data_IF_248037473230
#
_entry.id   IF_248037473230
#
_cell.length_a   1.000
_cell.length_b   1.000
_cell.length_c   1.000
_cell.angle_alpha   90.00
_cell.angle_beta   90.00
_cell.angle_gamma   90.00
#
_symmetry.space_group_name_H-M   'P 1'
#
loop_
_entity.id
_entity.type
_entity.pdbx_description
1 polymer ?
#
# COMPACT_ATOMS: atom_id res chain seq x y z
N UNK A 1 -20.19 6.47 23.24
CA UNK A 1 -19.22 5.17 22.64
C UNK A 1 -20.35 4.96 21.20
N UNK A 2 -19.83 5.38 20.03
CA UNK A 2 -19.64 4.80 18.95
C UNK A 2 -20.00 3.72 18.78
N UNK A 3 -21.91 3.15 17.99
CA UNK A 3 -22.37 1.73 17.80
C UNK A 3 -21.30 1.50 16.74
N UNK A 4 -20.38 0.43 16.74
CA UNK A 4 -20.29 -0.56 15.64
C UNK A 4 -21.03 -0.73 14.74
N UNK A 5 -20.73 -0.35 13.26
CA UNK A 5 -21.87 -0.49 12.70
C UNK A 5 -22.26 -2.20 12.14
N UNK A 6 -23.12 -2.24 11.81
CA UNK A 6 -24.00 -3.60 11.98
C UNK A 6 -23.60 -3.90 10.35
N UNK A 7 -23.19 -5.10 10.22
CA UNK A 7 -22.62 -5.51 8.47
C UNK A 7 -22.89 -7.05 8.85
N UNK A 8 -23.06 -7.44 7.82
CA UNK A 8 -22.82 -9.38 7.87
C UNK A 8 -21.66 -9.28 6.61
N UNK A 9 -20.92 -10.39 6.48
CA UNK A 9 -19.61 -10.44 5.77
C UNK A 9 -20.02 -12.40 5.66
N UNK A 10 -20.03 -12.55 3.69
CA UNK A 10 -20.42 -13.76 3.52
C UNK A 10 -18.92 -14.39 2.89
N UNK A 11 -18.09 -14.71 3.42
CA UNK A 11 -16.63 -15.34 2.76
C UNK A 11 -17.18 -16.72 1.59
N UNK A 12 -16.11 -16.64 0.52
CA UNK A 12 -16.55 -17.38 -0.69
C UNK A 12 -15.09 -17.51 -1.59
N UNK A 13 -15.24 -18.76 -2.11
CA UNK A 13 -13.99 -19.03 -2.90
C UNK A 13 -12.96 -18.62 -2.05
N UNK A 14 -12.65 -19.78 -1.21
CA UNK A 14 -11.44 -19.67 0.82
C UNK A 14 -10.73 -20.55 -0.41
N UNK A 15 -9.18 -20.34 -0.25
CA UNK A 15 -8.08 -20.78 -1.26
C UNK A 15 -7.10 -20.73 0.01
N UNK A 16 -6.78 -22.28 0.88
CA UNK A 16 -5.47 -22.19 1.24
C UNK A 16 -4.04 -22.37 0.74
N UNK A 17 -3.09 -21.39 0.22
CA UNK A 17 -1.84 -22.01 -0.42
C UNK A 17 -0.79 -21.49 0.74
N UNK A 18 -0.32 -22.94 1.30
CA UNK A 18 0.73 -23.13 1.74
C UNK A 18 2.03 -22.43 1.42
N UNK A 19 2.45 -22.38 0.51
CA UNK A 19 3.34 -21.83 -0.29
C UNK A 19 3.96 -20.87 -0.13
N UNK A 20 2.68 -19.99 0.20
CA UNK A 20 2.81 -18.68 0.40
C UNK A 20 2.13 -18.28 1.77
N UNK A 21 2.44 -19.13 2.57
CA UNK A 21 1.75 -19.17 4.27
C UNK A 21 0.03 -17.89 4.25
N UNK A 22 -0.57 -17.96 2.92
CA UNK A 22 -1.71 -17.06 3.46
C UNK A 22 -2.80 -18.03 2.99
N UNK A 23 -4.22 -17.45 3.35
CA UNK A 23 -5.59 -17.78 2.75
C UNK A 23 -5.69 -16.75 2.31
N UNK A 24 -6.24 -17.02 0.56
CA UNK A 24 -6.83 -16.02 -0.18
C UNK A 24 -8.54 -16.44 0.01
N UNK A 25 -9.25 -15.46 -0.26
CA UNK A 25 -11.13 -15.18 -0.21
C UNK A 25 -11.00 -14.55 -0.59
N UNK A 26 -12.65 -14.22 -1.41
CA UNK A 26 -13.78 -13.00 -1.79
C UNK A 26 -14.14 -12.89 -0.53
N UNK A 27 -14.50 -11.82 -0.09
CA UNK A 27 -15.42 -11.29 0.55
C UNK A 27 -16.79 -10.53 -0.07
N UNK A 28 -17.92 -10.87 0.33
CA UNK A 28 -19.06 -10.00 0.00
C UNK A 28 -19.57 -9.53 1.35
N UNK A 29 -19.08 -8.44 1.46
CA UNK A 29 -19.81 -7.24 2.56
C UNK A 29 -21.27 -6.93 2.10
N UNK A 30 -22.16 -7.29 3.52
CA UNK A 30 -23.68 -6.98 3.03
C UNK A 30 -24.20 -5.72 4.64
N UNK A 31 -24.51 -4.52 3.93
CA UNK A 31 -24.65 -3.52 5.20
C UNK A 31 -25.86 -2.76 4.72
N UNK A 32 -26.72 -1.81 5.49
CA UNK A 32 -27.13 -0.77 4.91
C UNK A 32 -26.98 -0.16 4.04
N UNK A 33 -27.61 0.57 2.86
CA UNK A 33 -27.00 1.27 2.03
C UNK A 33 -26.29 2.98 2.32
N UNK A 34 -27.22 3.40 3.93
CA UNK A 34 -26.76 4.72 4.76
C UNK A 34 -25.31 4.14 5.15
N UNK A 35 -25.23 3.22 5.55
CA UNK A 35 -23.89 3.10 6.17
C UNK A 35 -22.85 3.34 5.63
N UNK A 36 -21.51 4.02 6.06
CA UNK A 36 -19.94 3.87 5.83
C UNK A 36 -19.21 2.77 6.56
N UNK A 37 -19.01 2.09 5.71
CA UNK A 37 -18.25 0.86 5.85
C UNK A 37 -16.76 1.20 5.71
N UNK A 38 -16.02 1.19 6.39
CA UNK A 38 -14.41 1.35 6.70
C UNK A 38 -13.54 -0.26 6.22
N UNK A 39 -12.71 -0.07 5.55
CA UNK A 39 -11.46 -1.27 5.28
C UNK A 39 -11.23 -1.87 6.50
N UNK A 40 -11.18 -0.71 7.85
CA UNK A 40 -10.78 -1.39 8.85
C UNK A 40 -11.95 -2.18 9.70
N UNK A 41 -12.54 -2.07 9.64
CA UNK A 41 -13.80 -2.54 10.16
C UNK A 41 -14.17 -4.21 9.44
N UNK A 42 -14.20 -4.06 8.35
CA UNK A 42 -13.75 -5.27 7.67
C UNK A 42 -12.76 -6.35 7.75
N UNK A 43 -11.15 -5.55 7.80
CA UNK A 43 -10.38 -6.29 8.57
C UNK A 43 -10.51 -6.70 9.91
N UNK A 44 -11.39 -5.40 11.15
CA UNK A 44 -11.38 -6.42 12.15
C UNK A 44 -12.40 -7.83 12.41
N UNK A 45 -13.45 -7.14 11.59
CA UNK A 45 -14.47 -8.94 11.20
C UNK A 45 -13.60 -10.00 11.01
N UNK A 46 -12.88 -9.97 10.11
CA UNK A 46 -12.36 -10.96 9.33
C UNK A 46 -10.98 -11.53 10.28
N UNK A 47 -10.29 -10.78 10.92
CA UNK A 47 -9.37 -11.00 11.51
C UNK A 47 -9.52 -11.64 13.27
N UNK A 48 -10.76 -11.51 13.37
CA UNK A 48 -11.92 -11.84 14.48
C UNK A 48 -12.18 -13.53 14.10
N UNK A 49 -12.50 -13.75 12.94
CA UNK A 49 -12.94 -14.96 12.61
C UNK A 49 -11.96 -15.88 12.14
N UNK A 50 -10.99 -15.63 12.05
CA UNK A 50 -9.54 -16.29 11.73
C UNK A 50 -8.11 -16.66 12.78
N UNK A 51 -9.14 -15.49 13.84
CA UNK A 51 -7.96 -15.52 14.89
C UNK A 51 -6.52 -15.19 14.32
N UNK A 52 -6.64 -14.57 13.68
CA UNK A 52 -5.19 -13.56 12.85
C UNK A 52 -5.35 -12.17 12.56
N UNK A 53 -4.13 -11.64 13.55
CA UNK A 53 -3.97 -9.87 12.60
C UNK A 53 -3.60 -9.59 11.76
N UNK A 54 -2.70 -10.34 10.91
CA UNK A 54 -2.37 -9.91 9.33
C UNK A 54 -3.34 -9.86 8.37
N UNK A 55 -4.48 -9.31 8.22
CA UNK A 55 -5.33 -9.26 7.52
C UNK A 55 -4.83 -8.12 5.94
N UNK A 56 -4.63 -8.02 5.37
CA UNK A 56 -5.07 -7.44 3.70
C UNK A 56 -6.14 -7.28 2.59
N UNK A 57 -6.45 -6.71 2.78
CA UNK A 57 -8.18 -6.37 2.08
C UNK A 57 -7.56 -5.13 0.64
N UNK A 58 -8.05 -5.53 -0.63
CA UNK A 58 -7.70 -4.61 -1.35
C UNK A 58 -9.00 -5.20 -2.54
N UNK A 59 -9.29 -3.87 -3.31
CA UNK A 59 -10.27 -4.50 -4.39
C UNK A 59 -11.57 -4.37 -4.10
N UNK A 60 -11.92 -3.39 -2.89
CA UNK A 60 -12.72 -3.01 -2.40
C UNK A 60 -14.06 -2.59 -3.43
N UNK A 61 -15.20 -3.10 -4.12
CA UNK A 61 -16.15 -2.19 -5.36
C UNK A 61 -17.16 -2.78 -4.40
N UNK A 62 -18.13 -1.22 -4.42
CA UNK A 62 -19.70 -1.05 -4.37
C UNK A 62 -20.09 -1.48 -5.09
N UNK A 63 -21.66 -2.36 -4.89
CA UNK A 63 -22.48 -2.24 -6.02
C UNK A 63 -23.19 -1.27 -6.02
N UNK A 64 -24.05 -0.69 -7.36
CA UNK A 64 -24.75 -0.16 -7.74
C UNK A 64 -26.11 -0.02 -6.69
N UNK A 65 -26.24 1.26 -6.15
CA UNK A 65 -27.42 0.93 -5.25
C UNK A 65 -27.26 1.18 -3.69
N UNK A 66 -25.49 0.61 -3.61
CA UNK A 66 -25.01 0.40 -1.83
C UNK A 66 -25.65 -1.03 -1.54
N UNK A 67 -25.85 -0.84 -0.07
CA UNK A 67 -25.51 -1.98 0.73
C UNK A 67 -24.72 -3.10 0.40
N UNK A 68 -24.26 -3.51 -0.90
CA UNK A 68 -23.52 -4.64 -1.32
C UNK A 68 -21.86 -3.62 -1.11
N UNK A 69 -20.57 -4.43 -0.76
CA UNK A 69 -18.98 -4.32 -1.53
C UNK A 69 -18.77 -5.80 -1.48
N UNK A 70 -18.08 -6.03 -2.73
CA UNK A 70 -16.92 -6.80 -2.83
C UNK A 70 -15.95 -6.47 -2.97
N UNK A 71 -14.65 -7.46 -2.11
CA UNK A 71 -13.29 -7.39 -1.79
C UNK A 71 -12.64 -8.29 -1.68
N UNK A 72 -11.25 -8.59 -2.64
CA UNK A 72 -10.59 -9.46 -1.85
C UNK A 72 -9.78 -9.68 -0.46
N UNK A 73 -9.80 -10.57 0.20
CA UNK A 73 -8.82 -10.05 1.33
C UNK A 73 -8.22 -11.55 1.19
N UNK A 74 -6.83 -10.90 1.76
CA UNK A 74 -5.82 -12.39 2.10
C UNK A 74 -5.35 -12.08 3.83
N UNK A 75 -5.27 -13.60 4.04
CA UNK A 75 -5.11 -13.66 5.72
C UNK A 75 -3.43 -14.77 5.91
N UNK A 76 -2.58 -13.62 6.38
CA UNK A 76 -0.91 -14.33 6.38
C UNK A 76 -0.84 -14.98 7.64
N UNK A 77 -0.28 -16.03 8.18
CA UNK A 77 -0.09 -16.81 9.07
C UNK A 77 1.16 -16.01 9.94
N UNK A 78 1.83 -15.08 9.59
CA UNK A 78 2.99 -14.53 10.00
C UNK A 78 3.39 -12.87 9.18
N UNK A 79 3.43 -11.96 10.20
CA UNK A 79 3.63 -10.54 9.40
C UNK A 79 5.28 -10.79 8.42
N UNK A 80 5.85 -11.86 8.58
CA UNK A 80 6.98 -11.64 7.62
C UNK A 80 6.54 -12.35 6.23
N UNK A 81 6.21 -13.32 6.45
CA UNK A 81 5.43 -13.91 5.41
C UNK A 81 4.72 -13.02 4.39
N UNK A 82 3.73 -11.72 5.23
CA UNK A 82 3.06 -10.69 4.51
C UNK A 82 4.23 -9.73 4.44
N UNK A 83 5.21 -9.29 4.67
CA UNK A 83 6.55 -8.29 4.19
C UNK A 83 6.50 -8.58 2.80
N UNK A 84 7.26 -10.40 3.03
CA UNK A 84 8.11 -10.65 1.95
C UNK A 84 6.85 -10.86 0.60
N UNK A 85 5.51 -11.50 0.56
CA UNK A 85 4.75 -11.78 -0.38
C UNK A 85 3.94 -10.78 -0.84
N UNK A 86 3.86 -9.76 -0.16
CA UNK A 86 2.78 -8.30 -0.44
C UNK A 86 3.55 -7.05 -1.47
N UNK A 87 2.96 -6.68 -2.47
CA UNK A 87 3.75 -5.49 -2.94
C UNK A 87 3.81 -4.50 -2.26
N UNK A 88 5.23 -4.11 -2.63
CA UNK A 88 5.88 -2.35 -1.28
C UNK A 88 4.56 -1.52 -1.59
N UNK A 89 4.05 -1.71 -2.60
CA UNK A 89 3.23 -0.48 -2.37
C UNK A 89 1.89 -0.90 -1.72
N UNK A 90 1.45 -1.53 -1.57
CA UNK A 90 0.30 -2.26 -0.38
C UNK A 90 1.04 -1.95 1.15
N UNK A 91 2.19 -2.53 1.63
CA UNK A 91 2.94 -2.54 2.39
C UNK A 91 3.20 -0.52 3.00
N UNK A 92 3.79 -0.05 1.78
CA UNK A 92 3.57 1.30 2.33
C UNK A 92 2.28 2.37 2.75
N UNK A 93 1.00 1.27 2.07
CA UNK A 93 -0.58 2.27 2.58
C UNK A 93 -0.72 1.16 4.04
N UNK A 94 -0.37 0.19 4.17
CA UNK A 94 -0.61 -0.61 5.44
C UNK A 94 0.43 0.55 6.72
N UNK A 95 1.27 0.85 6.42
CA UNK A 95 2.34 1.75 7.23
C UNK A 95 1.97 2.88 7.58
N UNK A 96 1.65 3.76 6.40
CA UNK A 96 0.76 4.96 6.51
C UNK A 96 -0.90 4.95 7.06
N UNK A 97 -1.10 4.03 7.96
CA UNK A 97 -2.39 3.88 8.15
C UNK A 97 -2.28 3.48 9.46
N UNK A 98 -1.44 2.77 9.82
CA UNK A 98 -0.49 2.97 11.43
C UNK A 98 -0.03 4.03 11.90
N UNK A 99 0.05 5.18 11.49
CA UNK A 99 0.79 6.38 11.65
C UNK A 99 -0.22 7.15 11.83
N UNK A 100 -0.12 8.02 12.96
CA UNK A 100 -1.33 9.14 13.13
C UNK A 100 -1.88 9.97 12.29
N UNK A 101 -2.63 10.75 11.96
CA UNK A 101 -2.85 11.41 10.94
C UNK A 101 -2.09 12.70 11.24
N UNK A 102 -1.34 13.14 12.16
CA UNK A 102 -0.68 14.05 12.30
C UNK A 102 0.76 13.50 11.74
N UNK A 103 1.72 12.39 11.77
CA UNK A 103 2.98 12.07 11.30
C UNK A 103 2.65 11.64 9.96
N UNK A 104 1.58 11.24 8.97
CA UNK A 104 1.29 11.08 7.80
C UNK A 104 1.72 11.99 6.96
N UNK A 105 2.91 11.90 6.12
CA UNK A 105 3.51 12.68 5.54
C UNK A 105 2.52 13.13 4.49
N UNK A 106 2.66 14.34 4.23
CA UNK A 106 1.43 15.11 3.64
C UNK A 106 2.03 14.70 2.50
N UNK A 107 1.42 14.21 1.18
CA UNK A 107 1.88 13.53 0.04
C UNK A 107 2.46 15.08 -0.71
N UNK A 108 3.80 15.45 -1.15
CA UNK A 108 3.88 16.74 -1.67
C UNK A 108 3.01 16.72 -2.96
N UNK A 109 2.20 18.07 -3.39
CA UNK A 109 1.82 18.40 -4.31
C UNK A 109 2.37 17.84 -5.46
N UNK A 110 1.52 17.81 -6.24
CA UNK A 110 2.73 17.35 -7.70
C UNK A 110 3.21 18.51 -8.26
N UNK A 111 4.35 18.56 -8.32
CA UNK A 111 5.01 20.09 -8.54
C UNK A 111 4.40 19.93 -10.62
N UNK A 112 4.26 21.78 -10.49
CA UNK A 112 3.84 21.41 -11.97
C UNK A 112 4.86 21.04 -12.98
N UNK A 113 4.51 20.93 -14.24
CA UNK A 113 5.01 20.54 -15.45
C UNK A 113 6.29 21.44 -15.59
N UNK A 114 6.46 23.19 -15.71
CA UNK A 114 7.44 23.70 -15.45
C UNK A 114 8.57 23.32 -14.44
N UNK A 115 8.24 23.76 -13.37
CA UNK A 115 8.99 23.12 -12.06
C UNK A 115 9.76 21.68 -12.39
N UNK A 116 9.05 20.53 -12.36
CA UNK A 116 9.79 19.23 -12.39
C UNK A 116 10.70 19.31 -14.01
N UNK A 117 10.21 20.27 -15.31
CA UNK A 117 11.07 19.78 -16.01
C UNK A 117 12.60 21.01 -15.56
N UNK A 118 12.82 22.06 -14.66
CA UNK A 118 13.88 23.04 -14.69
C UNK A 118 14.36 22.09 -13.56
N UNK A 119 13.99 21.33 -12.51
CA UNK A 119 14.63 20.59 -11.57
C UNK A 119 15.42 18.97 -12.62
N UNK A 120 14.90 18.78 -13.47
CA UNK A 120 15.27 17.59 -14.07
C UNK A 120 16.42 18.19 -15.32
N UNK A 121 16.65 19.60 -15.43
CA UNK A 121 17.52 20.03 -16.53
C UNK A 121 18.97 20.69 -14.86
N UNK A 122 18.76 21.03 -14.15
CA UNK A 122 19.71 21.14 -12.70
C UNK A 122 19.98 19.90 -12.75
N UNK A 123 19.51 18.47 -12.58
CA UNK A 123 20.06 17.12 -12.00
C UNK A 123 20.38 17.19 -13.05
N UNK A 124 20.58 16.39 -14.29
CA UNK A 124 21.40 16.58 -16.07
C UNK A 124 22.72 17.99 -15.82
N UNK A 125 22.84 18.89 -15.45
CA UNK A 125 24.05 19.34 -15.55
C UNK A 125 24.70 19.38 -14.23
N UNK A 126 24.54 19.14 -12.75
CA UNK A 126 25.20 18.48 -11.56
C UNK A 126 25.84 17.36 -11.97
N UNK A 127 25.46 16.57 -12.83
CA UNK A 127 25.69 14.99 -13.49
C UNK A 127 26.94 15.25 -14.60
N UNK A 128 26.47 15.91 -15.56
CA UNK A 128 27.32 16.63 -16.38
C UNK A 128 29.13 17.36 -16.11
N UNK A 129 28.95 18.33 -14.83
CA UNK A 129 30.19 18.46 -14.15
C UNK A 129 30.56 17.52 -13.40
N UNK A 130 30.18 16.63 -12.86
CA UNK A 130 30.83 16.01 -11.35
C UNK A 130 31.51 14.93 -12.53
N UNK A 131 30.89 13.87 -13.52
CA UNK A 131 31.31 13.40 -14.74
C UNK A 131 33.03 14.09 -15.44
N UNK A 132 32.58 15.50 -15.26
CA UNK A 132 33.93 16.27 -16.07
C UNK A 132 34.98 16.68 -15.15
N UNK A 133 34.79 16.40 -14.17
CA UNK A 133 35.60 16.65 -12.63
C UNK A 133 36.56 15.57 -12.66
N UNK A 134 35.69 14.33 -12.87
CA UNK A 134 36.01 13.19 -12.71
C UNK A 134 36.74 12.77 -13.92
N UNK A 135 36.78 12.85 -15.07
CA UNK A 135 37.54 13.13 -16.21
C UNK A 135 38.60 13.71 -16.00
N UNK A 136 38.89 14.86 -15.51
CA UNK A 136 39.76 15.99 -15.44
C UNK A 136 40.67 15.25 -14.18
N UNK A 137 40.42 14.65 -13.12
CA UNK A 137 41.27 13.81 -12.13
C UNK A 137 42.33 13.03 -12.60
N UNK A 138 41.57 11.49 -13.54
CA UNK A 138 42.18 10.95 -14.03
C UNK A 138 43.15 11.04 -15.51
N UNK A 139 43.01 12.37 -16.07
CA UNK A 139 43.96 12.64 -17.44
C UNK A 139 44.70 13.64 -15.64
N UNK A 140 44.86 14.03 -14.86
CA UNK A 140 45.83 14.65 -14.14
C UNK A 140 46.64 13.38 -13.44
N UNK A 141 45.59 12.69 -12.76
CA UNK A 141 46.96 10.98 -12.79
C UNK A 141 47.44 10.09 -13.32
N UNK A 142 47.11 10.39 -14.99
CA UNK A 142 47.95 9.70 -16.07
C UNK A 142 49.02 10.68 -16.36
N UNK A 143 49.11 11.79 -15.93
CA UNK A 143 50.37 13.04 -16.25
C UNK A 143 51.44 12.91 -15.31
N UNK A 144 50.76 12.38 -14.11
CA UNK A 144 51.93 12.45 -13.18
C UNK A 144 52.64 10.49 -12.69
N UNK A 145 52.00 10.04 -13.88
CA UNK A 145 52.91 8.39 -13.89
C UNK A 145 54.09 8.48 -15.33
#
# INVERSE_FOLDING_TARGET
MAEEPKFTIRLSKIKNNRVLDRIQMVVDVFYEPTLKITKENIKKKIASQFKKNNVVIFGAKKSFGGGRTRCFAMVYDTEDSMKKYEPKRRLARIEREKLAPKDRKVEKKKEGRKVTKVKKHQKQKKRGTLRRQTINLERKQKKKK
#
